data_IF_813195544731
#
_entry.id   IF_813195544731
#
_cell.length_a   1.000
_cell.length_b   1.000
_cell.length_c   1.000
_cell.angle_alpha   90.00
_cell.angle_beta   90.00
_cell.angle_gamma   90.00
#
_symmetry.space_group_name_H-M   'P 1'
#
loop_
_entity.id
_entity.type
_entity.pdbx_description
1 polymer ?
#
# COMPACT_ATOMS: atom_id res chain seq x y z
N UNK A 1 -11.94 -13.35 -58.20
CA UNK A 1 -11.55 -12.02 -56.76
C UNK A 1 -12.86 -12.51 -55.81
N UNK A 2 -12.67 -12.63 -54.47
CA UNK A 2 -13.32 -12.58 -53.60
C UNK A 2 -13.10 -12.08 -52.09
N UNK A 3 -13.93 -10.12 -51.86
CA UNK A 3 -13.64 -9.70 -51.01
C UNK A 3 -13.37 -10.27 -49.23
N UNK A 4 -12.32 -10.39 -48.97
CA UNK A 4 -12.64 -10.63 -47.46
C UNK A 4 -13.36 -9.86 -46.33
N UNK A 5 -14.27 -10.34 -46.07
CA UNK A 5 -15.08 -9.12 -45.11
C UNK A 5 -14.25 -9.05 -44.02
N UNK A 6 -13.95 -7.55 -43.29
CA UNK A 6 -13.24 -7.39 -42.22
C UNK A 6 -14.19 -7.35 -41.11
N UNK A 7 -14.34 -8.08 -40.23
CA UNK A 7 -14.96 -8.50 -38.77
C UNK A 7 -14.65 -6.96 -38.02
N UNK A 8 -15.47 -6.37 -37.99
CA UNK A 8 -15.45 -4.94 -36.77
C UNK A 8 -15.44 -6.08 -35.42
N UNK A 9 -14.63 -6.45 -35.14
CA UNK A 9 -14.34 -6.32 -33.38
C UNK A 9 -15.49 -5.52 -33.03
N UNK A 10 -16.14 -5.92 -32.20
CA UNK A 10 -16.95 -4.85 -30.93
C UNK A 10 -16.56 -4.40 -30.01
N UNK A 11 -15.97 -3.37 -29.81
CA UNK A 11 -15.40 -2.52 -28.48
C UNK A 11 -16.55 -3.08 -27.57
N UNK A 12 -16.43 -3.41 -26.46
CA UNK A 12 -16.94 -3.73 -25.11
C UNK A 12 -17.74 -2.82 -24.76
N UNK A 13 -19.18 -2.36 -24.16
CA UNK A 13 -19.63 -1.34 -23.97
C UNK A 13 -18.75 -0.98 -22.72
N UNK A 14 -18.60 0.74 -22.12
CA UNK A 14 -17.74 1.53 -21.29
C UNK A 14 -18.01 1.26 -19.86
N UNK A 15 -19.73 0.61 -20.02
CA UNK A 15 -20.53 0.53 -18.65
C UNK A 15 -19.84 -0.49 -18.14
N UNK A 16 -19.56 -2.04 -18.93
CA UNK A 16 -18.97 -2.64 -18.15
C UNK A 16 -17.72 -2.36 -17.18
N UNK A 17 -17.27 -1.82 -17.27
CA UNK A 17 -15.74 -0.72 -16.69
C UNK A 17 -16.45 -0.20 -15.20
N UNK A 18 -17.52 0.74 -15.18
CA UNK A 18 -18.18 1.17 -14.55
C UNK A 18 -18.54 0.30 -12.95
N UNK A 19 -19.09 -0.78 -13.90
CA UNK A 19 -19.53 -1.95 -12.69
C UNK A 19 -18.48 -2.78 -11.75
N UNK A 20 -17.23 -2.26 -12.52
CA UNK A 20 -16.19 -3.23 -11.88
C UNK A 20 -15.13 -2.72 -10.30
N UNK A 21 -15.91 -1.38 -10.51
CA UNK A 21 -15.78 -0.42 -9.50
C UNK A 21 -16.84 -0.81 -8.13
N UNK A 22 -17.32 -1.37 -8.24
CA UNK A 22 -17.77 -2.10 -6.90
C UNK A 22 -17.40 -3.16 -5.92
N UNK A 23 -16.49 -2.34 -4.87
CA UNK A 23 -16.14 -2.69 -3.57
C UNK A 23 -15.19 -4.24 -3.58
N UNK A 24 -14.57 -4.09 -3.79
CA UNK A 24 -13.39 -5.10 -3.52
C UNK A 24 -13.05 -5.99 -2.73
N UNK A 25 -13.90 -6.75 -1.81
CA UNK A 25 -13.81 -7.78 -0.61
C UNK A 25 -13.18 -8.60 -0.13
N UNK A 26 -11.95 -7.76 0.43
CA UNK A 26 -10.49 -8.75 0.83
C UNK A 26 -10.83 -9.86 2.01
N UNK A 27 -10.25 -11.36 1.26
CA UNK A 27 -10.79 -12.41 2.27
C UNK A 27 -9.79 -12.23 3.40
N UNK A 28 -10.18 -11.50 4.29
CA UNK A 28 -9.81 -11.12 5.60
C UNK A 28 -9.93 -12.32 7.01
N UNK A 29 -8.46 -13.11 7.03
CA UNK A 29 -8.60 -14.20 8.27
C UNK A 29 -9.08 -13.43 9.18
N UNK A 30 -10.40 -14.23 10.11
CA UNK A 30 -10.90 -13.95 11.07
C UNK A 30 -9.81 -13.81 12.42
N UNK A 31 -9.80 -12.49 12.97
CA UNK A 31 -9.24 -12.22 14.21
C UNK A 31 -9.80 -11.21 15.29
N UNK A 32 -10.00 -12.00 16.59
CA UNK A 32 -10.36 -11.15 18.02
C UNK A 32 -9.58 -10.22 18.21
N UNK A 33 -9.61 -8.50 17.96
CA UNK A 33 -9.11 -8.08 18.17
C UNK A 33 -9.05 -7.10 19.85
N UNK A 34 -8.36 -6.72 20.56
CA UNK A 34 -8.38 -6.47 21.81
C UNK A 34 -8.79 -5.13 21.70
N UNK A 35 -9.68 -4.87 22.74
CA UNK A 35 -9.95 -3.62 23.24
C UNK A 35 -9.18 -1.92 22.21
N UNK A 36 -7.84 -2.37 22.92
CA UNK A 36 -6.91 -1.27 22.07
C UNK A 36 -6.52 -1.04 20.32
N UNK A 37 -6.81 -2.32 19.83
CA UNK A 37 -6.29 -2.99 18.63
C UNK A 37 -7.62 -2.49 17.79
N UNK A 38 -8.85 -2.27 18.36
CA UNK A 38 -10.56 -2.15 18.20
C UNK A 38 -10.35 -0.73 18.03
N UNK A 39 -9.75 -0.05 19.30
CA UNK A 39 -9.86 1.65 19.25
C UNK A 39 -9.05 2.29 17.97
N UNK A 40 -7.32 1.67 18.26
CA UNK A 40 -6.53 1.80 16.61
C UNK A 40 -7.68 1.69 15.26
N UNK A 41 -8.00 0.57 14.75
CA UNK A 41 -8.70 0.93 13.76
C UNK A 41 -9.89 1.39 13.56
N UNK A 42 -10.55 2.02 14.71
CA UNK A 42 -11.78 3.31 14.37
C UNK A 42 -11.02 4.29 14.60
N UNK A 43 -9.69 4.28 14.63
CA UNK A 43 -9.33 5.97 14.76
C UNK A 43 -8.70 5.77 12.73
N UNK A 44 -8.27 4.76 12.67
CA UNK A 44 -7.67 4.59 11.04
C UNK A 44 -9.03 4.28 10.40
N UNK A 45 -10.12 4.23 10.50
CA UNK A 45 -11.28 4.44 9.39
C UNK A 45 -12.14 5.38 9.84
N UNK A 46 -11.85 6.66 11.27
CA UNK A 46 -12.39 7.84 10.86
C UNK A 46 -12.14 8.96 9.83
N UNK A 47 -12.76 9.35 9.27
CA UNK A 47 -12.47 10.09 8.02
C UNK A 47 -11.85 11.70 8.27
N UNK A 48 -12.28 12.04 9.32
CA UNK A 48 -11.50 13.08 10.09
C UNK A 48 -10.50 12.68 10.90
N UNK A 49 -9.51 11.14 10.81
CA UNK A 49 -8.52 11.19 11.18
C UNK A 49 -7.56 11.62 10.21
N UNK A 50 -6.90 12.41 9.74
CA UNK A 50 -5.85 12.84 8.54
C UNK A 50 -4.47 11.95 8.89
N UNK A 51 -3.76 12.29 10.00
CA UNK A 51 -2.93 11.98 10.49
C UNK A 51 -2.87 10.92 11.40
N UNK A 52 -2.32 9.80 11.42
CA UNK A 52 -2.25 9.11 13.27
C UNK A 52 -0.79 8.25 13.37
N UNK A 53 -0.72 8.95 14.81
CA UNK A 53 0.92 8.32 15.40
C UNK A 53 0.63 7.50 16.08
N UNK A 54 1.59 5.87 16.02
CA UNK A 54 1.77 5.25 16.57
C UNK A 54 2.65 4.79 17.35
N UNK A 55 2.06 4.80 18.75
CA UNK A 55 3.64 4.39 19.44
C UNK A 55 3.14 3.20 20.51
N UNK A 56 4.44 2.26 20.57
CA UNK A 56 4.24 1.02 21.34
C UNK A 56 5.41 -0.22 21.46
N UNK A 57 5.40 -0.75 21.88
CA UNK A 57 6.43 -1.70 22.27
C UNK A 57 6.31 -2.96 20.92
N UNK A 58 7.95 -3.19 20.52
CA UNK A 58 8.03 -4.51 19.75
C UNK A 58 7.30 -5.74 20.10
N UNK A 59 6.97 -6.05 18.64
CA UNK A 59 5.17 -7.37 18.27
C UNK A 59 3.90 -6.77 19.02
N UNK A 60 3.48 -5.34 19.42
CA UNK A 60 2.27 -4.87 19.31
C UNK A 60 1.58 -5.14 18.51
N UNK A 61 1.70 -5.18 17.36
CA UNK A 61 1.00 -5.32 16.61
C UNK A 61 0.46 -4.51 15.67
N UNK A 62 1.70 -2.79 15.63
CA UNK A 62 1.15 -1.52 14.98
C UNK A 62 1.10 -2.04 13.04
N UNK A 63 2.06 -2.53 13.01
CA UNK A 63 2.46 -3.08 11.39
C UNK A 63 0.99 -3.79 10.90
N UNK A 64 0.83 -4.70 11.52
CA UNK A 64 -0.49 -5.30 11.26
C UNK A 64 -1.89 -5.18 11.31
N UNK A 65 -2.25 -4.43 12.15
CA UNK A 65 -3.21 -3.28 12.35
C UNK A 65 -3.25 -1.85 11.59
N UNK A 66 -1.98 -1.39 11.37
CA UNK A 66 -2.20 -0.41 10.22
C UNK A 66 -2.49 -0.74 9.05
N UNK A 67 -1.84 -2.24 8.29
CA UNK A 67 -2.32 -2.43 7.16
C UNK A 67 -3.69 -3.19 7.11
N UNK A 68 -4.19 -3.62 8.29
CA UNK A 68 -5.67 -4.01 8.36
C UNK A 68 -6.20 -2.82 8.01
N UNK A 69 -6.28 -1.88 8.90
CA UNK A 69 -7.69 -1.11 8.91
C UNK A 69 -6.73 0.01 7.13
N UNK A 70 -5.93 0.21 6.42
CA UNK A 70 -5.45 0.60 4.85
C UNK A 70 -6.33 -0.56 4.21
N UNK A 71 -6.05 -1.85 4.19
CA UNK A 71 -7.14 -2.59 3.69
C UNK A 71 -8.24 -3.09 3.38
N UNK A 72 -8.82 -2.33 4.32
CA UNK A 72 -10.22 -2.16 4.75
C UNK A 72 -11.07 -1.10 4.04
N UNK A 73 -10.28 0.29 4.12
CA UNK A 73 -10.39 1.54 3.12
C UNK A 73 -10.27 1.33 1.79
N UNK A 74 -9.34 0.59 1.63
CA UNK A 74 -9.44 0.50 0.11
C UNK A 74 -10.84 -0.56 -0.13
N UNK A 75 -10.84 -1.40 0.72
CA UNK A 75 -12.34 -1.74 0.15
C UNK A 75 -13.81 -0.78 0.20
N UNK A 76 -13.60 0.16 0.87
CA UNK A 76 -14.74 1.26 1.05
C UNK A 76 -14.57 1.77 -0.63
N UNK A 77 -13.35 1.96 -0.81
CA UNK A 77 -12.62 2.99 -1.94
C UNK A 77 -11.57 2.50 -2.27
N UNK A 78 -11.46 1.92 -3.52
CA UNK A 78 -10.47 0.77 -3.97
C UNK A 78 -9.74 1.88 -5.20
N UNK A 79 -9.91 3.38 -5.40
CA UNK A 79 -9.03 4.63 -5.99
C UNK A 79 -8.12 4.54 -5.16
N UNK A 80 -7.79 3.97 -3.84
CA UNK A 80 -6.81 4.14 -2.81
C UNK A 80 -5.85 3.66 -3.45
N UNK A 81 -4.40 3.88 -3.30
CA UNK A 81 -3.56 2.71 -3.01
C UNK A 81 -2.49 2.89 -2.01
N UNK A 82 -1.83 2.02 -1.69
CA UNK A 82 -0.74 2.14 -0.55
C UNK A 82 0.30 2.20 -1.16
N UNK A 83 1.15 3.24 0.02
CA UNK A 83 2.07 3.43 -0.07
C UNK A 83 3.04 3.78 1.28
N UNK A 84 4.08 2.58 1.02
CA UNK A 84 5.05 2.18 2.06
C UNK A 84 6.20 2.68 2.13
N UNK A 85 6.68 3.53 3.18
CA UNK A 85 7.47 4.25 3.31
C UNK A 85 8.28 3.96 4.78
N UNK A 86 9.42 3.75 4.07
CA UNK A 86 10.66 2.90 5.49
C UNK A 86 12.07 4.05 5.05
N UNK A 87 12.75 4.06 6.27
CA UNK A 87 14.04 4.35 6.89
C UNK A 87 14.73 3.35 5.63
N UNK A 88 15.92 3.43 4.90
CA UNK A 88 16.66 2.58 4.43
C UNK A 88 17.87 2.71 4.98
N UNK A 89 18.04 2.24 6.38
CA UNK A 89 19.34 2.29 6.93
C UNK A 89 20.47 1.64 6.30
N UNK A 90 21.20 2.34 5.05
CA UNK A 90 22.15 1.78 4.56
C UNK A 90 23.32 0.76 5.50
N UNK A 91 23.18 -0.15 5.68
CA UNK A 91 24.13 -1.17 5.75
C UNK A 91 25.12 -0.93 5.09
N UNK A 92 26.58 -0.51 5.73
CA UNK A 92 27.59 0.33 4.92
C UNK A 92 28.48 -0.27 4.02
N UNK A 93 27.91 -1.53 3.50
CA UNK A 93 28.18 -2.20 2.37
C UNK A 93 27.79 -2.66 1.14
N UNK A 94 26.69 -2.33 0.75
CA UNK A 94 25.85 -2.21 -0.27
C UNK A 94 24.55 -0.84 -0.30
N UNK A 95 25.20 0.03 -0.56
CA UNK A 95 24.31 1.41 -0.97
C UNK A 95 23.65 1.15 -2.36
N UNK A 96 22.25 1.67 -1.95
CA UNK A 96 21.04 1.39 -3.37
C UNK A 96 21.62 1.98 -4.88
N UNK A 97 22.52 2.46 -4.62
CA UNK A 97 23.55 2.86 -5.77
C UNK A 97 23.72 1.96 -7.26
N UNK A 98 24.18 0.58 -6.06
CA UNK A 98 24.92 -0.39 -6.85
C UNK A 98 23.87 -1.43 -7.46
N UNK A 99 22.44 -1.53 -6.71
CA UNK A 99 21.39 -2.00 -7.93
C UNK A 99 20.73 -1.60 -9.22
N UNK A 100 20.91 -2.85 -10.07
CA UNK A 100 20.40 -2.79 -11.33
C UNK A 100 19.10 -2.48 -11.45
N UNK A 101 18.74 -1.60 -12.33
CA UNK A 101 17.07 -1.27 -12.47
C UNK A 101 16.63 0.33 -12.55
N UNK A 102 15.49 0.19 -12.71
CA UNK A 102 14.92 1.48 -12.50
C UNK A 102 14.47 1.92 -10.66
N UNK A 103 14.03 2.67 -10.20
CA UNK A 103 13.66 2.79 -8.79
C UNK A 103 12.65 2.60 -8.28
N UNK A 104 11.60 2.01 -8.98
CA UNK A 104 10.62 0.79 -8.52
C UNK A 104 11.42 -0.36 -8.48
N UNK A 105 11.77 -1.22 -9.18
CA UNK A 105 12.66 -2.54 -9.27
C UNK A 105 13.48 -2.22 -8.59
N UNK A 106 14.30 -1.57 -7.42
CA UNK A 106 15.65 -1.53 -6.56
C UNK A 106 14.98 -1.35 -5.40
N UNK A 107 13.27 -1.13 -5.39
CA UNK A 107 12.92 -1.15 -4.13
C UNK A 107 11.93 -2.23 -4.07
N UNK A 108 11.26 -3.39 -4.60
CA UNK A 108 10.88 -4.21 -5.06
C UNK A 108 11.45 -5.40 -3.63
N UNK A 109 12.87 -5.78 -3.08
CA UNK A 109 12.94 -6.52 -1.96
C UNK A 109 12.65 -5.65 -0.99
N UNK A 110 12.32 -4.75 -0.76
CA UNK A 110 12.02 -3.68 0.48
C UNK A 110 10.52 -4.00 0.43
N UNK A 111 9.34 -4.32 -0.32
CA UNK A 111 8.00 -4.90 -0.37
C UNK A 111 8.13 -6.10 -0.01
N UNK A 112 8.64 -7.13 -0.02
CA UNK A 112 8.64 -8.49 0.33
C UNK A 112 8.24 -8.64 1.87
N UNK A 113 8.62 -7.79 3.26
CA UNK A 113 8.72 -7.80 4.16
C UNK A 113 6.64 -7.30 4.80
N UNK A 114 6.78 -6.43 4.00
CA UNK A 114 4.91 -5.81 3.69
C UNK A 114 4.23 -6.69 2.81
N UNK A 115 4.48 -7.12 1.76
CA UNK A 115 3.64 -8.91 1.37
C UNK A 115 3.52 -9.68 2.06
N UNK A 116 4.47 -10.03 3.08
CA UNK A 116 4.61 -11.35 4.08
C UNK A 116 3.30 -10.55 4.96
N UNK A 117 3.62 -9.48 5.55
CA UNK A 117 2.28 -8.62 6.72
C UNK A 117 1.05 -8.83 5.98
N UNK A 118 1.29 -8.90 4.64
CA UNK A 118 -0.61 -8.37 4.20
C UNK A 118 -0.72 -9.93 3.90
N UNK A 119 -0.14 -10.84 3.75
CA UNK A 119 -0.46 -12.34 3.47
C UNK A 119 -0.76 -12.84 5.09
N UNK A 120 -0.71 -12.23 5.79
CA UNK A 120 -1.37 -12.57 6.89
C UNK A 120 -2.44 -12.04 7.47
N UNK A 121 -3.00 -11.62 6.50
CA UNK A 121 -4.19 -10.48 6.94
C UNK A 121 -5.25 -11.26 5.75
N UNK A 122 -4.59 -11.25 4.49
CA UNK A 122 -5.95 -11.26 3.24
C UNK A 122 -5.34 -12.48 2.52
N UNK A 123 -5.77 -13.52 1.64
CA UNK A 123 -5.27 -14.51 0.76
C UNK A 123 -3.89 -14.32 0.17
N UNK A 124 -3.34 -15.17 -0.16
CA UNK A 124 -2.23 -14.84 -1.34
C UNK A 124 -2.71 -14.31 -2.83
N UNK A 125 -3.63 -15.17 -3.10
CA UNK A 125 -4.28 -14.39 -4.38
C UNK A 125 -4.59 -12.85 -4.23
N UNK A 126 -5.59 -12.57 -3.32
CA UNK A 126 -5.65 -11.10 -3.00
C UNK A 126 -4.60 -10.45 -2.92
N UNK A 127 -3.16 -10.17 -2.68
CA UNK A 127 -1.95 -9.79 -1.92
C UNK A 127 -1.06 -9.62 -3.43
N UNK A 128 -1.39 -11.25 -4.58
CA UNK A 128 -0.61 -11.10 -5.12
C UNK A 128 -1.66 -10.08 -6.59
N UNK A 129 -2.87 -9.83 -6.59
CA UNK A 129 -4.02 -8.85 -7.26
C UNK A 129 -3.35 -7.27 -7.15
N UNK A 130 -3.57 -7.13 -5.90
CA UNK A 130 -2.94 -5.88 -5.36
C UNK A 130 -1.17 -5.49 -5.72
N UNK A 131 -0.61 -6.26 -5.84
CA UNK A 131 0.67 -6.48 -6.71
C UNK A 131 0.23 -5.50 -8.12
N UNK A 132 -0.14 -7.00 -8.95
CA UNK A 132 -0.63 -7.03 -10.24
C UNK A 132 -0.87 -5.46 -10.30
N UNK A 133 -1.73 -5.10 -10.08
CA UNK A 133 -2.34 -3.24 -10.25
C UNK A 133 -1.87 -2.68 -9.72
N UNK A 134 -0.73 -2.59 -9.29
CA UNK A 134 0.44 -1.30 -8.82
C UNK A 134 -0.12 -1.28 -7.64
N UNK A 135 -1.21 -1.71 -6.63
CA UNK A 135 -1.83 -1.16 -5.83
C UNK A 135 -1.10 -0.71 -4.75
N UNK A 136 -0.14 -1.27 -4.02
CA UNK A 136 1.10 -1.27 -3.53
C UNK A 136 2.18 -0.61 -4.33
N UNK A 137 2.80 0.32 -3.29
CA UNK A 137 4.04 0.54 -4.24
C UNK A 137 5.21 1.25 -2.56
N UNK A 138 6.48 0.92 -2.62
CA UNK A 138 7.09 1.25 -1.89
C UNK A 138 8.04 2.42 -2.08
N UNK A 139 8.63 3.27 -1.38
CA UNK A 139 9.31 4.16 -1.38
C UNK A 139 10.36 4.46 -0.25
N UNK A 140 11.78 4.71 -0.40
CA UNK A 140 12.21 5.32 0.76
C UNK A 140 12.23 6.54 1.15
N UNK A 141 12.03 7.06 2.38
CA UNK A 141 12.01 8.18 2.88
C UNK A 141 11.97 9.33 2.36
N UNK A 142 13.51 9.12 1.96
CA UNK A 142 14.65 10.47 0.79
C UNK A 142 13.47 10.73 -0.57
N UNK A 143 12.97 9.74 -1.12
CA UNK A 143 12.52 9.50 -2.25
C UNK A 143 10.85 10.21 -2.46
N UNK A 144 10.98 10.77 -1.33
CA UNK A 144 9.45 11.34 -1.12
C UNK A 144 9.09 12.72 -1.76
N UNK A 145 10.65 13.15 -2.20
CA UNK A 145 10.40 14.86 -2.61
C UNK A 145 9.54 15.27 -4.21
N UNK A 146 8.52 15.28 -4.14
CA UNK A 146 8.18 15.84 -5.13
C UNK A 146 7.23 15.13 -5.73
N UNK A 147 7.13 13.77 -4.93
CA UNK A 147 5.84 12.71 -4.64
C UNK A 147 4.56 13.45 -4.91
N UNK A 148 3.46 12.88 -5.72
CA UNK A 148 2.11 12.77 -5.41
C UNK A 148 1.42 12.25 -4.33
N UNK A 149 0.76 13.15 -3.48
CA UNK A 149 -0.26 11.83 -2.37
C UNK A 149 -1.64 11.66 -2.65
N UNK A 150 -1.82 12.52 -3.72
CA UNK A 150 -3.68 12.23 -4.12
C UNK A 150 -3.70 10.63 -4.37
N UNK A 151 -4.67 10.46 -3.82
CA UNK A 151 -5.47 8.80 -3.12
C UNK A 151 -4.18 7.77 -2.95
N UNK A 152 -3.46 8.38 -2.07
CA UNK A 152 -2.87 7.57 -1.37
C UNK A 152 -3.07 7.69 0.56
N UNK A 153 -2.64 5.84 0.67
CA UNK A 153 -3.07 5.68 1.98
C UNK A 153 -1.16 5.20 2.80
N UNK A 154 -0.84 6.38 2.70
CA UNK A 154 0.42 6.79 3.02
C UNK A 154 0.94 5.89 5.07
N UNK A 155 1.89 4.76 4.77
CA UNK A 155 2.32 3.89 6.08
C UNK A 155 3.79 4.06 5.96
N UNK A 156 4.33 5.11 6.77
CA UNK A 156 5.23 5.22 7.77
C UNK A 156 6.13 4.59 8.55
N UNK A 157 6.32 3.02 8.11
CA UNK A 157 7.05 2.16 9.43
C UNK A 157 8.33 2.47 9.94
N UNK A 158 8.34 2.37 10.86
CA UNK A 158 9.97 2.51 11.57
C UNK A 158 10.22 3.90 11.64
N UNK A 159 9.23 4.86 12.02
CA UNK A 159 9.47 6.52 12.13
C UNK A 159 10.32 6.75 12.72
N UNK A 160 10.40 6.28 13.75
CA UNK A 160 11.73 6.78 15.12
C UNK A 160 13.22 6.40 14.47
N UNK A 161 13.20 6.09 13.11
CA UNK A 161 14.66 6.38 12.36
C UNK A 161 14.91 7.01 10.78
N UNK A 162 13.15 8.09 11.09
CA UNK A 162 13.69 9.20 10.43
C UNK A 162 14.09 10.66 10.83
N UNK A 163 15.10 11.18 10.37
CA UNK A 163 16.26 12.21 10.77
C UNK A 163 15.00 13.60 11.17
N UNK A 164 14.76 14.57 11.50
CA UNK A 164 14.23 15.46 11.66
C UNK A 164 13.69 16.35 10.36
N UNK A 165 14.63 15.83 9.68
CA UNK A 165 14.10 17.06 8.33
C UNK A 165 13.11 16.14 7.43
N UNK A 166 13.47 14.71 7.43
CA UNK A 166 12.40 13.70 6.76
C UNK A 166 11.35 14.08 7.45
N UNK A 167 10.78 14.00 8.92
CA UNK A 167 9.70 13.81 9.11
C UNK A 167 8.99 14.93 9.12
N UNK A 168 9.38 15.93 9.11
CA UNK A 168 9.25 17.71 8.40
C UNK A 168 8.61 17.09 7.16
N UNK A 169 9.29 16.61 6.15
CA UNK A 169 8.70 17.04 4.90
C UNK A 169 7.77 15.36 4.38
N UNK A 170 7.44 14.96 5.37
CA UNK A 170 6.43 13.56 4.94
C UNK A 170 4.95 14.18 5.80
N UNK A 171 5.19 14.87 6.39
CA UNK A 171 3.97 15.90 6.95
C UNK A 171 2.96 17.32 6.15
N UNK A 172 3.50 17.23 5.06
CA UNK A 172 2.86 18.27 3.52
C UNK A 172 2.19 17.66 3.11
#
# INVERSE_FOLDING_TARGET
MARKKVEKQKQAPFELLADFERSIKFNKKNFKFTPKQTRFLNLILNEDSKIIFVSGPAGSSKTYMSLYGMLKLMEDDFSKDILYVRSIVESADRGLGSLPGDIAEKFDPFLGPLYDKMEEIITPGDASYLKQQGKVSAVPINFLRGASWQNKLVFADEAQNFTLKERSESVV
#
